data_IF_348330177285
#
_entry.id   IF_348330177285
#
_cell.length_a   1.000
_cell.length_b   1.000
_cell.length_c   1.000
_cell.angle_alpha   90.00
_cell.angle_beta   90.00
_cell.angle_gamma   90.00
#
_symmetry.space_group_name_H-M   'P 1'
#
loop_
_entity.id
_entity.type
_entity.pdbx_description
1 polymer ?
#
# COMPACT_ATOMS: atom_id res chain seq x y z
N UNK A 1 37.07 -62.58 4.51
CA UNK A 1 37.86 -63.03 5.75
C UNK A 1 36.92 -62.31 6.53
N UNK A 2 35.74 -63.14 7.22
CA UNK A 2 35.76 -63.68 8.11
C UNK A 2 35.03 -63.11 9.60
N UNK A 3 33.80 -63.39 9.58
CA UNK A 3 33.33 -63.91 10.72
C UNK A 3 33.83 -63.45 11.91
N UNK A 4 32.54 -63.64 12.96
CA UNK A 4 31.51 -64.62 13.56
C UNK A 4 30.80 -64.05 14.89
N UNK A 5 29.67 -64.04 15.00
CA UNK A 5 28.92 -64.80 16.18
C UNK A 5 28.43 -64.59 16.87
N UNK A 6 27.35 -64.43 17.36
CA UNK A 6 25.82 -65.54 17.98
C UNK A 6 26.53 -65.32 19.37
N UNK A 7 25.43 -65.44 20.63
CA UNK A 7 24.13 -65.68 20.40
C UNK A 7 23.82 -65.33 21.74
N UNK A 8 22.22 -65.10 21.95
CA UNK A 8 21.45 -66.23 22.46
C UNK A 8 21.50 -66.08 23.87
N UNK A 9 20.47 -66.55 24.90
CA UNK A 9 19.13 -66.69 25.24
C UNK A 9 18.26 -66.42 26.13
N UNK A 10 16.68 -66.17 26.00
CA UNK A 10 16.00 -66.84 26.34
C UNK A 10 16.03 -67.42 28.05
N UNK A 11 14.94 -66.70 28.80
CA UNK A 11 14.00 -67.48 29.04
C UNK A 11 13.43 -66.74 30.58
N UNK A 12 11.98 -66.70 30.56
CA UNK A 12 10.73 -67.37 30.69
C UNK A 12 10.77 -67.55 32.47
N UNK A 13 9.47 -67.43 33.05
CA UNK A 13 8.26 -67.80 32.83
C UNK A 13 7.46 -67.60 34.60
N UNK A 14 5.74 -67.06 34.23
CA UNK A 14 5.44 -67.75 34.91
C UNK A 14 4.99 -67.28 36.57
N UNK A 15 3.76 -67.05 36.06
CA UNK A 15 2.52 -66.89 37.24
C UNK A 15 2.55 -66.82 38.60
N UNK A 16 1.14 -66.15 39.33
CA UNK A 16 0.14 -66.35 38.85
C UNK A 16 -0.73 -65.20 39.93
N UNK A 17 -1.87 -64.91 39.16
CA UNK A 17 -3.11 -64.56 39.91
C UNK A 17 -3.57 -64.32 41.71
N UNK A 18 -4.70 -63.36 41.58
CA UNK A 18 -5.33 -63.47 42.38
C UNK A 18 -5.38 -62.39 43.26
N UNK A 19 -6.66 -60.98 43.50
CA UNK A 19 -7.80 -60.92 43.26
C UNK A 19 -8.04 -60.14 44.23
N UNK A 20 -9.16 -58.88 43.64
CA UNK A 20 -9.96 -57.98 44.32
C UNK A 20 -9.85 -57.40 45.64
N UNK A 21 -10.40 -55.69 44.74
CA UNK A 21 -10.98 -55.47 45.69
C UNK A 21 -11.07 -53.51 44.98
N UNK A 22 -12.20 -53.41 44.73
CA UNK A 22 -12.59 -51.83 44.74
C UNK A 22 -11.95 -50.71 45.46
N UNK A 23 -11.80 -50.03 44.84
CA UNK A 23 -12.47 -48.23 44.84
C UNK A 23 -12.77 -47.68 43.28
N UNK A 24 -13.49 -47.08 43.33
CA UNK A 24 -13.17 -45.83 42.34
C UNK A 24 -12.75 -44.72 43.06
N UNK A 25 -11.94 -44.15 42.55
CA UNK A 25 -11.64 -42.68 42.32
C UNK A 25 -11.58 -42.14 40.71
N UNK A 26 -12.27 -41.08 40.84
CA UNK A 26 -12.95 -40.24 39.73
C UNK A 26 -11.56 -39.30 39.42
N UNK A 27 -10.86 -39.73 38.45
CA UNK A 27 -9.82 -38.82 37.66
C UNK A 27 -10.82 -37.64 37.15
N UNK A 28 -10.95 -36.26 37.89
CA UNK A 28 -11.24 -35.16 37.94
C UNK A 28 -10.13 -34.51 36.53
N UNK A 29 -9.91 -34.58 35.51
CA UNK A 29 -10.05 -33.84 34.16
C UNK A 29 -9.64 -32.65 34.96
N UNK A 30 -7.95 -31.92 34.85
CA UNK A 30 -8.11 -30.95 35.10
C UNK A 30 -7.29 -29.47 33.97
N UNK A 31 -8.84 -29.80 33.28
CA UNK A 31 -8.96 -29.32 31.86
C UNK A 31 -9.41 -27.60 31.85
N UNK A 32 -10.22 -27.45 33.37
CA UNK A 32 -10.69 -26.13 33.99
C UNK A 32 -9.58 -25.42 34.16
N UNK A 33 -8.85 -25.65 35.01
CA UNK A 33 -7.48 -24.56 35.44
C UNK A 33 -7.05 -23.62 34.53
N UNK A 34 -6.45 -24.44 33.32
CA UNK A 34 -5.43 -23.97 32.65
C UNK A 34 -6.52 -22.33 31.34
N UNK A 35 -7.35 -22.59 30.88
CA UNK A 35 -8.74 -21.73 30.61
C UNK A 35 -8.85 -20.89 31.72
N UNK A 36 -9.08 -21.00 33.08
CA UNK A 36 -8.90 -19.44 33.73
C UNK A 36 -7.82 -18.46 34.29
N UNK A 37 -6.48 -19.26 34.22
CA UNK A 37 -5.12 -18.61 33.99
C UNK A 37 -5.49 -17.93 33.03
N UNK A 38 -5.62 -18.21 31.40
CA UNK A 38 -5.70 -17.64 30.67
C UNK A 38 -6.40 -16.46 30.36
N UNK A 39 -7.78 -16.53 31.19
CA UNK A 39 -8.67 -15.23 31.14
C UNK A 39 -8.44 -14.43 32.39
N UNK A 40 -7.60 -14.68 33.08
CA UNK A 40 -6.89 -13.54 34.42
C UNK A 40 -5.86 -13.00 33.70
N UNK A 41 -4.83 -13.95 32.58
CA UNK A 41 -3.83 -13.21 31.98
C UNK A 41 -4.22 -11.69 31.22
N UNK A 42 -5.22 -12.21 30.67
CA UNK A 42 -5.79 -11.28 29.52
C UNK A 42 -6.82 -10.39 30.33
N UNK A 43 -7.02 -10.39 31.42
CA UNK A 43 -7.78 -9.64 32.04
C UNK A 43 -6.84 -8.16 32.29
N UNK A 44 -5.75 -9.02 33.36
CA UNK A 44 -4.63 -8.64 33.61
C UNK A 44 -4.13 -7.29 33.12
N UNK A 45 -3.62 -7.85 31.83
CA UNK A 45 -2.86 -7.04 30.36
C UNK A 45 -3.90 -6.37 30.39
N UNK A 46 -5.59 -6.56 29.93
CA UNK A 46 -6.54 -5.21 30.06
C UNK A 46 -6.31 -4.28 30.75
N UNK A 47 -6.23 -4.39 32.07
CA UNK A 47 -6.51 -3.57 33.13
C UNK A 47 -4.66 -2.92 32.83
N UNK A 48 -4.16 -3.67 33.12
CA UNK A 48 -2.25 -2.74 32.16
C UNK A 48 -2.60 -2.04 31.35
N UNK A 49 -3.07 -2.12 30.32
CA UNK A 49 -3.06 -1.50 29.61
C UNK A 49 -3.97 0.03 29.96
N UNK A 50 -4.85 -0.87 30.11
CA UNK A 50 -6.06 0.87 30.56
C UNK A 50 -5.17 1.98 31.63
N UNK A 51 -4.65 1.34 32.74
CA UNK A 51 -3.76 1.59 33.27
C UNK A 51 -3.11 2.68 33.19
N UNK A 52 -2.36 1.82 32.01
CA UNK A 52 -0.92 3.06 31.38
C UNK A 52 -1.37 4.21 30.47
N UNK A 53 -2.53 3.99 29.72
CA UNK A 53 -3.59 4.99 29.20
C UNK A 53 -4.27 6.11 30.34
N UNK A 54 -4.65 5.76 31.42
CA UNK A 54 -5.18 6.62 32.46
C UNK A 54 -3.79 6.82 32.94
N UNK A 55 -2.70 6.50 33.53
CA UNK A 55 -1.65 7.05 33.70
C UNK A 55 -0.99 8.64 32.67
N UNK A 56 -0.96 7.69 31.58
CA UNK A 56 -0.71 8.43 30.48
C UNK A 56 -1.65 9.80 30.33
N UNK A 57 -3.28 9.68 30.57
CA UNK A 57 -4.14 10.83 30.49
C UNK A 57 -3.54 11.39 31.91
N UNK A 58 -3.20 11.13 33.24
CA UNK A 58 -3.21 11.83 34.59
C UNK A 58 -1.36 12.63 34.26
N UNK A 59 -0.78 11.97 33.31
CA UNK A 59 0.38 13.03 33.09
C UNK A 59 0.88 13.99 32.71
N UNK A 60 -0.57 13.72 31.83
CA UNK A 60 -0.84 15.18 31.14
C UNK A 60 -1.24 16.19 31.66
N UNK A 61 -2.11 15.93 33.04
CA UNK A 61 -2.78 16.69 33.47
C UNK A 61 -2.14 17.72 34.42
N UNK A 62 -0.74 17.53 34.63
CA UNK A 62 0.18 18.05 35.46
C UNK A 62 1.38 18.39 34.88
N UNK A 63 1.22 20.49 34.95
CA UNK A 63 1.88 21.02 34.89
C UNK A 63 1.70 22.35 33.77
N UNK A 64 0.87 22.38 32.37
CA UNK A 64 0.92 23.03 31.15
C UNK A 64 -0.48 23.31 31.22
N UNK A 65 -0.54 24.33 30.53
CA UNK A 65 -2.10 24.67 30.41
C UNK A 65 -2.50 23.33 29.10
N UNK A 66 -3.52 22.39 29.51
CA UNK A 66 -3.65 21.37 28.77
C UNK A 66 -3.92 21.56 27.28
N UNK A 67 -3.43 21.44 26.18
CA UNK A 67 -3.46 21.47 24.92
C UNK A 67 -5.10 21.34 24.53
N UNK A 68 -5.76 22.11 23.45
CA UNK A 68 -6.79 22.14 23.20
C UNK A 68 -6.84 20.91 22.20
N UNK A 69 -8.48 20.17 22.37
CA UNK A 69 -8.94 19.20 21.44
C UNK A 69 -9.26 19.94 20.36
N UNK A 70 -8.34 19.99 19.11
CA UNK A 70 -8.87 20.58 17.90
C UNK A 70 -9.87 19.57 16.95
N UNK A 71 -9.80 17.96 16.81
CA UNK A 71 -10.33 17.21 16.72
C UNK A 71 -10.17 16.10 16.96
N UNK A 72 -11.30 14.78 16.06
CA UNK A 72 -11.17 13.29 16.61
C UNK A 72 -10.57 13.00 14.70
N UNK A 73 -10.17 11.67 14.98
CA UNK A 73 -9.81 10.60 13.86
C UNK A 73 -10.08 9.36 14.17
N UNK A 74 -11.62 9.19 14.40
CA UNK A 74 -11.90 7.88 15.11
C UNK A 74 -11.60 7.98 16.86
N UNK A 75 -10.88 7.20 16.88
CA UNK A 75 -10.51 6.98 18.32
C UNK A 75 -9.37 7.88 18.76
N UNK A 76 -8.65 8.32 17.94
CA UNK A 76 -8.01 9.17 17.67
C UNK A 76 -7.74 10.68 18.44
N UNK A 77 -7.42 11.27 19.44
CA UNK A 77 -7.52 12.69 19.40
C UNK A 77 -6.39 13.80 19.04
N UNK A 78 -6.73 14.81 18.41
CA UNK A 78 -5.46 15.54 17.87
C UNK A 78 -5.88 16.98 18.68
N UNK A 79 -4.48 17.23 19.38
CA UNK A 79 -4.39 18.93 19.73
C UNK A 79 -3.92 19.91 19.46
N UNK A 80 -3.72 20.87 19.61
CA UNK A 80 -3.63 22.32 19.46
C UNK A 80 -2.14 21.97 18.76
N UNK A 81 -1.55 21.49 20.00
CA UNK A 81 -0.11 21.43 19.81
C UNK A 81 0.60 20.72 18.88
N UNK A 82 -0.05 19.38 18.65
CA UNK A 82 0.18 18.82 17.53
C UNK A 82 0.15 19.74 16.18
N UNK A 83 -1.35 20.03 16.22
CA UNK A 83 -1.79 20.76 14.40
C UNK A 83 -0.69 21.79 14.32
N UNK A 84 -0.06 22.54 15.34
CA UNK A 84 0.84 23.62 15.11
C UNK A 84 2.05 23.01 15.05
N UNK A 85 2.36 21.98 15.42
CA UNK A 85 4.12 20.67 15.16
C UNK A 85 3.90 20.82 13.50
N UNK A 86 2.48 20.02 13.26
CA UNK A 86 2.23 19.30 11.78
C UNK A 86 2.00 20.85 10.84
N UNK A 87 2.09 22.26 11.10
CA UNK A 87 0.95 23.12 10.84
C UNK A 87 3.04 23.73 10.20
N UNK A 88 3.72 23.97 11.28
CA UNK A 88 5.03 24.56 11.39
C UNK A 88 6.23 23.89 10.38
N UNK A 89 6.47 22.60 10.60
CA UNK A 89 7.38 21.51 9.71
C UNK A 89 6.77 21.78 8.64
N UNK A 90 5.20 21.94 7.92
CA UNK A 90 4.79 21.78 6.34
C UNK A 90 5.02 22.98 5.83
N UNK A 91 4.90 24.41 6.72
CA UNK A 91 5.51 25.82 6.07
C UNK A 91 6.81 25.72 6.35
N UNK A 92 7.95 25.72 7.32
CA UNK A 92 9.01 25.98 7.02
C UNK A 92 9.61 24.65 5.58
N UNK A 93 9.11 23.23 5.44
CA UNK A 93 9.43 22.34 4.44
C UNK A 93 9.18 22.57 3.39
N UNK A 94 8.24 23.33 3.21
CA UNK A 94 7.91 24.00 1.43
C UNK A 94 8.05 25.31 1.60
N UNK A 95 8.89 26.13 2.23
CA UNK A 95 9.30 27.27 2.21
C UNK A 95 8.30 28.09 1.98
N UNK A 96 6.52 28.34 2.92
CA UNK A 96 5.16 28.60 2.48
C UNK A 96 5.05 30.03 2.86
N UNK A 97 5.64 31.34 2.23
CA UNK A 97 5.69 32.53 2.49
C UNK A 97 4.38 33.39 2.89
N UNK A 98 4.46 34.48 3.50
CA UNK A 98 2.74 35.47 3.83
C UNK A 98 2.37 35.85 2.26
N UNK A 99 3.64 36.10 1.17
CA UNK A 99 3.24 36.71 -0.07
C UNK A 99 2.50 35.02 -0.84
N UNK A 100 3.03 34.38 -0.31
CA UNK A 100 2.80 33.01 -2.01
C UNK A 100 1.75 32.13 -1.37
N UNK A 101 1.10 32.36 0.38
CA UNK A 101 0.35 31.84 0.51
C UNK A 101 -1.37 32.82 0.01
N UNK A 102 -0.59 34.05 0.09
CA UNK A 102 -1.61 35.07 -0.17
C UNK A 102 -2.18 35.19 -2.00
N UNK A 103 -0.82 35.28 -2.90
CA UNK A 103 -1.27 35.60 -3.78
C UNK A 103 -0.86 34.15 -5.17
N UNK A 104 -1.07 33.03 -4.37
CA UNK A 104 -1.13 31.77 -5.30
C UNK A 104 -2.40 31.10 -5.26
N UNK A 105 -2.66 31.18 -6.67
CA UNK A 105 -3.98 30.28 -6.74
C UNK A 105 -3.35 28.47 -6.75
N UNK A 106 -4.21 27.69 -5.91
CA UNK A 106 -3.53 26.33 -6.45
C UNK A 106 -4.45 26.00 -7.23
N UNK A 107 -4.16 24.20 -7.94
CA UNK A 107 -4.43 23.64 -9.34
C UNK A 107 -6.12 23.59 -9.25
N UNK A 108 -6.46 23.38 -8.20
CA UNK A 108 -8.10 23.19 -8.00
C UNK A 108 -8.79 24.66 -7.40
N UNK A 109 -8.32 25.41 -7.96
CA UNK A 109 -8.88 27.25 -8.34
C UNK A 109 -8.81 27.66 -6.61
N UNK A 110 -8.79 26.73 -5.70
CA UNK A 110 -8.31 27.44 -4.24
C UNK A 110 -7.31 28.42 -3.94
N UNK A 111 -7.53 29.46 -2.67
CA UNK A 111 -5.90 30.37 -2.36
C UNK A 111 -5.25 28.78 -1.89
N UNK A 112 -3.74 29.28 -2.27
CA UNK A 112 -2.76 28.31 -1.84
C UNK A 112 -3.02 28.09 0.14
N UNK A 113 -3.52 29.58 0.94
CA UNK A 113 -3.66 29.13 2.14
C UNK A 113 -4.49 28.19 2.28
N UNK A 114 -5.27 27.92 1.65
CA UNK A 114 -6.63 27.09 2.17
C UNK A 114 -6.21 25.55 1.56
N UNK A 115 -5.65 25.57 0.78
CA UNK A 115 -5.20 24.01 -0.34
C UNK A 115 -3.85 23.35 1.10
N UNK A 116 -3.41 24.22 1.41
CA UNK A 116 -2.07 23.65 2.48
C UNK A 116 -2.52 23.54 3.65
N UNK A 117 -3.73 24.18 4.03
CA UNK A 117 -4.36 23.94 5.15
C UNK A 117 -5.08 22.60 5.50
N UNK A 118 -5.85 22.40 4.03
CA UNK A 118 -6.93 20.82 3.51
C UNK A 118 -5.30 19.40 3.19
N UNK A 119 -4.57 20.19 3.10
CA UNK A 119 -3.77 18.83 2.95
C UNK A 119 -3.03 18.83 4.34
N UNK A 120 -2.79 19.82 5.35
CA UNK A 120 -2.20 19.40 6.40
C UNK A 120 -3.51 18.74 7.29
N UNK A 121 -4.53 18.70 6.98
CA UNK A 121 -5.36 18.31 8.01
C UNK A 121 -5.42 16.74 7.20
N UNK A 122 -5.76 16.44 6.11
CA UNK A 122 -5.20 15.10 4.89
C UNK A 122 -4.25 14.37 5.90
N UNK A 123 -2.89 15.13 6.00
CA UNK A 123 -1.74 14.53 6.29
C UNK A 123 -1.72 13.90 7.90
N UNK A 124 -2.18 14.55 8.77
CA UNK A 124 -2.46 13.98 10.02
C UNK A 124 -3.34 13.24 10.25
N UNK A 125 -4.90 13.70 9.84
CA UNK A 125 -5.74 11.87 9.33
C UNK A 125 -5.47 10.96 8.91
N UNK A 126 -4.43 10.78 7.48
CA UNK A 126 -3.71 9.74 7.49
C UNK A 126 -2.87 9.31 8.42
N UNK A 127 -2.04 9.97 9.07
CA UNK A 127 -1.26 9.05 10.03
C UNK A 127 -2.06 8.90 11.22
N UNK A 128 -3.56 9.72 11.52
CA UNK A 128 -3.87 8.84 12.37
C UNK A 128 -4.44 7.40 12.44
N UNK A 129 -5.05 7.20 10.95
CA UNK A 129 -5.58 6.40 10.49
C UNK A 129 -4.35 5.08 10.73
N UNK A 130 -3.75 5.66 9.93
CA UNK A 130 -2.50 4.37 10.07
C UNK A 130 -2.12 4.17 11.17
N UNK A 131 -1.71 5.25 12.03
CA UNK A 131 -1.58 4.65 13.62
C UNK A 131 -2.58 3.83 14.18
N UNK A 132 -3.88 3.57 14.57
CA UNK A 132 -4.51 3.60 14.75
C UNK A 132 -4.39 2.04 14.37
N UNK A 133 -4.44 1.46 13.34
CA UNK A 133 -3.98 0.49 12.32
C UNK A 133 -2.75 0.12 12.67
N UNK A 134 -1.56 0.16 13.24
CA UNK A 134 -0.29 -0.14 13.71
C UNK A 134 -0.52 -0.20 15.01
N UNK A 135 -1.50 0.16 15.63
CA UNK A 135 -1.44 -0.33 17.42
C UNK A 135 -2.19 -1.39 17.81
N UNK A 136 -3.11 -1.71 16.51
CA UNK A 136 -4.47 -2.84 16.46
C UNK A 136 -3.63 -4.00 16.32
N UNK A 137 -2.43 -4.00 15.11
CA UNK A 137 -1.85 -5.25 14.71
C UNK A 137 -0.99 -5.43 15.77
N UNK A 138 -0.98 -4.49 16.94
CA UNK A 138 0.47 -4.60 18.18
C UNK A 138 2.02 -4.65 17.30
N UNK A 139 1.73 -3.32 16.62
CA UNK A 139 3.34 -3.06 16.15
C UNK A 139 3.94 -2.47 17.12
N UNK A 140 5.08 -2.31 17.72
CA UNK A 140 5.79 -1.83 18.84
C UNK A 140 7.45 -1.62 17.97
N UNK A 141 7.41 -0.36 19.15
CA UNK A 141 9.31 0.35 19.00
C UNK A 141 10.23 -0.92 19.77
N UNK A 142 11.21 -0.98 19.11
CA UNK A 142 12.15 -1.52 19.45
C UNK A 142 12.91 -0.57 20.45
N UNK A 143 13.66 -0.85 21.52
CA UNK A 143 14.43 0.36 22.58
C UNK A 143 15.47 1.00 21.89
N UNK A 144 15.75 0.60 20.72
CA UNK A 144 16.77 1.51 20.07
C UNK A 144 16.06 2.69 18.93
N UNK A 145 14.78 1.67 18.47
CA UNK A 145 13.67 2.61 17.79
C UNK A 145 12.93 3.80 19.13
N UNK A 146 13.23 3.82 19.76
CA UNK A 146 12.29 4.64 21.28
C UNK A 146 13.41 5.43 21.57
N UNK A 147 14.74 5.52 21.54
CA UNK A 147 16.20 6.11 21.61
C UNK A 147 16.31 7.18 20.37
N UNK A 148 16.05 6.54 19.08
CA UNK A 148 16.16 7.43 17.69
C UNK A 148 14.85 8.31 17.63
N UNK A 149 13.48 7.96 18.46
CA UNK A 149 12.64 9.16 17.90
C UNK A 149 12.85 10.04 19.28
N UNK A 150 13.20 9.86 20.46
CA UNK A 150 13.67 11.16 21.74
C UNK A 150 14.99 11.63 20.83
N UNK A 151 16.06 11.22 20.16
CA UNK A 151 16.88 11.96 19.81
C UNK A 151 16.29 13.02 18.54
N UNK A 152 15.58 12.12 17.80
CA UNK A 152 15.53 13.17 16.56
C UNK A 152 14.22 14.39 17.31
N UNK A 153 13.61 14.14 17.80
CA UNK A 153 12.69 15.00 19.13
C UNK A 153 13.27 16.33 19.38
N UNK A 154 14.65 15.58 19.95
CA UNK A 154 15.65 16.43 20.77
C UNK A 154 16.13 17.36 19.33
N UNK A 155 16.42 16.78 18.92
CA UNK A 155 17.47 17.42 17.11
C UNK A 155 16.27 18.64 16.82
N UNK A 156 15.07 18.18 16.61
CA UNK A 156 14.08 19.34 16.44
C UNK A 156 13.86 20.29 17.18
N UNK A 157 13.69 19.93 18.36
CA UNK A 157 13.35 21.31 19.23
C UNK A 157 14.82 21.79 19.42
N UNK A 158 15.81 21.76 19.37
CA UNK A 158 17.20 22.57 19.26
C UNK A 158 17.68 23.07 18.08
N UNK A 159 16.81 22.47 16.53
CA UNK A 159 16.62 23.24 15.49
C UNK A 159 15.84 25.02 15.15
N UNK A 160 14.75 24.63 16.29
CA UNK A 160 13.83 25.86 16.08
C UNK A 160 13.77 26.92 17.09
N UNK A 161 13.76 27.83 17.18
CA UNK A 161 14.18 29.20 17.98
C UNK A 161 12.76 28.48 19.27
N UNK A 162 13.59 28.70 20.55
CA UNK A 162 12.90 28.33 21.64
C UNK A 162 11.40 29.09 21.91
N UNK A 163 11.18 30.45 21.75
CA UNK A 163 9.90 31.13 21.36
C UNK A 163 9.05 30.81 20.74
N UNK A 164 9.78 30.64 19.75
CA UNK A 164 8.71 30.61 18.45
C UNK A 164 8.23 28.79 19.09
N UNK A 165 8.68 27.67 19.49
CA UNK A 165 8.04 26.31 20.48
C UNK A 165 7.07 27.04 21.40
N UNK A 166 7.80 27.95 22.49
CA UNK A 166 6.47 28.24 23.63
C UNK A 166 5.20 28.96 22.99
N UNK A 167 5.56 29.68 22.23
CA UNK A 167 4.16 30.89 21.15
C UNK A 167 3.08 29.61 20.99
N UNK A 168 3.64 28.93 20.07
CA UNK A 168 2.91 27.71 19.46
C UNK A 168 2.27 26.65 20.22
N UNK A 169 2.94 26.20 21.47
CA UNK A 169 2.48 25.41 22.54
C UNK A 169 3.04 24.08 22.83
N UNK A 170 4.50 23.88 21.67
CA UNK A 170 5.07 22.81 21.26
C UNK A 170 5.97 22.37 22.19
N UNK A 171 5.86 21.26 22.68
CA UNK A 171 6.62 21.05 23.85
C UNK A 171 7.34 19.86 23.19
N UNK A 172 8.37 19.02 23.74
CA UNK A 172 9.46 18.01 23.58
C UNK A 172 8.49 17.04 23.64
N UNK A 173 7.71 16.93 24.95
CA UNK A 173 7.00 15.87 25.07
C UNK A 173 5.89 15.62 24.03
N UNK A 174 5.06 16.43 23.18
CA UNK A 174 4.47 16.77 21.93
C UNK A 174 5.33 16.10 20.90
N UNK A 175 6.43 16.60 20.51
CA UNK A 175 7.44 16.09 19.34
C UNK A 175 7.96 14.91 19.49
N UNK A 176 8.39 14.24 20.93
CA UNK A 176 8.39 12.93 21.37
C UNK A 176 7.03 11.95 20.84
N UNK A 177 5.91 11.97 21.15
CA UNK A 177 4.60 11.26 20.97
C UNK A 177 4.51 11.31 19.39
N UNK A 178 4.39 12.14 18.56
CA UNK A 178 3.87 12.58 17.04
C UNK A 178 5.41 12.10 16.48
N UNK A 179 6.40 12.27 16.91
CA UNK A 179 7.39 11.23 15.89
C UNK A 179 7.43 9.58 16.39
N UNK A 180 6.86 9.23 17.59
CA UNK A 180 6.70 7.92 18.14
C UNK A 180 5.47 7.50 17.37
N UNK A 181 4.24 7.68 17.05
CA UNK A 181 3.66 7.53 16.44
C UNK A 181 4.11 7.49 14.42
N UNK A 182 4.94 8.86 14.04
CA UNK A 182 5.36 8.24 12.98
C UNK A 182 6.26 7.33 12.63
N UNK A 183 7.20 6.61 13.60
CA UNK A 183 7.95 5.46 13.76
C UNK A 183 7.19 4.27 13.51
N UNK A 184 6.03 4.26 14.28
CA UNK A 184 5.23 2.77 13.91
C UNK A 184 4.34 2.87 12.90
N UNK A 185 3.89 4.14 12.40
CA UNK A 185 3.39 4.54 10.77
C UNK A 185 4.04 3.86 9.90
N UNK A 186 5.57 4.12 10.19
CA UNK A 186 6.57 3.67 9.26
C UNK A 186 6.93 1.95 9.10
N UNK A 187 6.83 1.18 10.25
CA UNK A 187 6.68 0.10 10.64
C UNK A 187 5.96 -0.80 10.09
N UNK A 188 4.61 -0.17 10.04
CA UNK A 188 3.27 -0.54 9.36
C UNK A 188 3.31 -0.77 8.05
N UNK A 189 3.72 0.90 7.30
CA UNK A 189 4.34 0.83 5.95
C UNK A 189 5.29 -0.50 5.53
N UNK A 190 6.49 -0.42 5.60
CA UNK A 190 7.87 -1.26 5.93
C UNK A 190 6.94 -2.55 6.01
N UNK A 191 6.04 -2.84 6.27
CA UNK A 191 5.54 -4.44 6.79
C UNK A 191 4.91 -4.61 5.68
N UNK A 192 4.29 -3.19 4.66
CA UNK A 192 3.50 -3.57 3.36
C UNK A 192 4.26 -4.06 2.05
N UNK A 193 5.28 -3.04 2.70
CA UNK A 193 6.71 -2.90 1.52
C UNK A 193 7.25 -4.21 1.36
N UNK A 194 7.09 -4.86 2.46
CA UNK A 194 7.78 -6.48 2.40
C UNK A 194 6.95 -7.28 1.60
N UNK A 195 5.69 -7.04 1.89
CA UNK A 195 4.34 -8.10 0.69
C UNK A 195 5.09 -7.81 -0.73
N UNK A 196 5.61 -6.98 -1.02
CA UNK A 196 6.01 -6.96 -2.58
C UNK A 196 6.87 -7.38 -3.02
N UNK A 197 6.42 -9.03 -3.50
CA UNK A 197 7.07 -9.52 -4.68
C UNK A 197 7.48 -9.66 -6.13
N UNK A 198 8.27 -9.95 -6.79
CA UNK A 198 8.15 -10.48 -7.58
C UNK A 198 7.11 -11.66 -7.96
N UNK A 199 7.24 -12.61 -7.22
CA UNK A 199 5.96 -14.10 -6.98
C UNK A 199 4.53 -13.40 -7.06
N UNK A 200 3.91 -12.28 -6.73
CA UNK A 200 3.03 -11.40 -7.04
C UNK A 200 2.45 -10.94 -7.83
N UNK A 201 3.49 -10.69 -9.18
CA UNK A 201 3.45 -10.17 -9.88
C UNK A 201 3.40 -11.21 -11.13
N UNK A 202 2.44 -11.04 -11.57
CA UNK A 202 2.00 -12.41 -12.96
C UNK A 202 2.28 -10.94 -13.85
N UNK A 203 3.41 -11.56 -14.71
CA UNK A 203 4.04 -10.91 -15.75
C UNK A 203 3.72 -12.21 -17.01
N UNK A 204 2.92 -11.78 -17.92
CA UNK A 204 2.81 -12.98 -19.11
C UNK A 204 3.87 -12.58 -20.53
N UNK A 205 4.61 -13.02 -21.26
CA UNK A 205 5.15 -12.81 -22.32
C UNK A 205 4.08 -12.72 -23.40
N UNK A 206 3.63 -11.79 -24.40
CA UNK A 206 2.56 -11.92 -25.54
C UNK A 206 3.18 -11.62 -26.76
N UNK A 207 3.18 -12.23 -27.67
CA UNK A 207 3.01 -11.62 -28.99
C UNK A 207 1.51 -10.87 -28.98
N UNK A 208 1.62 -9.81 -29.52
CA UNK A 208 0.21 -8.83 -30.23
C UNK A 208 0.67 -8.84 -31.55
N UNK A 209 -0.47 -8.87 -32.72
CA UNK A 209 -0.90 -9.19 -34.33
C UNK A 209 -1.81 -7.97 -33.92
N UNK A 210 -1.15 -6.45 -34.74
CA UNK A 210 -2.43 -5.82 -34.94
C UNK A 210 -2.68 -5.12 -36.29
N UNK A 211 -3.85 -4.86 -36.59
CA UNK A 211 -4.57 -4.32 -37.58
C UNK A 211 -4.71 -2.76 -37.74
N UNK A 212 -4.38 -2.18 -37.48
CA UNK A 212 -4.91 -0.61 -37.54
C UNK A 212 -6.36 -0.30 -38.27
N UNK A 213 -7.37 0.35 -37.91
CA UNK A 213 -8.48 1.00 -38.31
C UNK A 213 -8.27 2.59 -38.41
N UNK A 214 -6.36 2.79 -38.05
CA UNK A 214 -6.29 4.16 -38.34
C UNK A 214 -5.04 4.23 -39.37
N UNK A 215 -4.81 5.76 -39.72
CA UNK A 215 -3.65 6.15 -40.59
C UNK A 215 -2.99 5.69 -39.40
N UNK A 216 -1.63 5.22 -40.31
CA UNK A 216 -0.22 5.02 -39.82
C UNK A 216 0.80 5.68 -40.14
N UNK A 217 1.72 7.04 -39.32
CA UNK A 217 2.69 7.73 -39.70
C UNK A 217 3.94 6.67 -40.66
N UNK A 218 4.72 7.28 -41.00
CA UNK A 218 6.24 6.47 -41.51
C UNK A 218 6.87 5.75 -40.46
N UNK A 219 6.92 6.54 -39.00
CA UNK A 219 7.48 6.29 -37.94
C UNK A 219 6.48 4.89 -36.93
N UNK A 220 5.43 4.82 -38.10
CA UNK A 220 4.80 3.69 -37.07
C UNK A 220 3.54 4.10 -36.05
N UNK A 221 3.58 5.20 -35.98
CA UNK A 221 2.44 6.09 -34.70
C UNK A 221 0.97 6.16 -35.34
N UNK A 222 0.03 6.87 -34.61
CA UNK A 222 -1.20 7.12 -35.16
C UNK A 222 -1.26 8.69 -35.93
N UNK A 223 -1.66 8.48 -37.27
CA UNK A 223 -1.99 9.84 -37.78
C UNK A 223 -3.06 10.45 -36.69
N UNK A 224 -2.88 11.50 -36.79
CA UNK A 224 -3.46 12.50 -35.28
C UNK A 224 -4.11 13.57 -37.03
N UNK A 225 -5.53 14.06 -36.61
CA UNK A 225 -6.56 14.97 -36.82
C UNK A 225 -5.59 16.39 -36.54
N UNK A 226 -6.11 17.82 -36.91
CA UNK A 226 -5.60 19.00 -36.30
C UNK A 226 -6.04 19.31 -34.78
N UNK A 227 -6.67 18.78 -34.77
CA UNK A 227 -6.74 18.38 -32.76
C UNK A 227 -5.32 18.33 -31.75
N UNK A 228 -4.58 17.49 -32.53
CA UNK A 228 -3.14 16.91 -31.95
C UNK A 228 -3.86 15.75 -31.08
N UNK A 229 -4.67 15.00 -31.20
CA UNK A 229 -5.52 14.45 -29.96
C UNK A 229 -6.18 12.82 -30.56
N UNK A 230 -7.29 13.29 -31.74
CA UNK A 230 -8.34 12.24 -32.14
C UNK A 230 -7.48 11.58 -33.28
N UNK A 231 -7.13 10.46 -33.24
CA UNK A 231 -6.63 9.34 -34.90
C UNK A 231 -7.34 9.36 -36.08
N UNK A 232 -6.51 9.98 -36.88
CA UNK A 232 -7.61 9.61 -38.19
C UNK A 232 -7.55 8.39 -38.76
N UNK A 233 -9.07 7.72 -39.22
CA UNK A 233 -9.84 6.73 -38.77
C UNK A 233 -9.48 6.58 -40.60
N UNK A 234 -8.89 4.85 -40.76
CA UNK A 234 -9.23 4.45 -42.35
C UNK A 234 -10.73 4.70 -42.66
N UNK A 235 -11.31 4.87 -44.13
CA UNK A 235 -12.39 4.78 -44.75
C UNK A 235 -12.98 2.83 -44.04
N UNK A 236 -14.88 2.94 -44.08
CA UNK A 236 -15.29 2.26 -43.77
C UNK A 236 -14.95 0.65 -44.81
N UNK A 237 -14.84 0.90 -45.66
CA UNK A 237 -14.19 -0.33 -46.80
C UNK A 237 -12.62 -0.85 -46.72
N UNK A 238 -11.84 0.11 -46.16
CA UNK A 238 -10.42 -0.58 -45.36
C UNK A 238 -10.51 -0.93 -44.64
N UNK A 239 -11.44 -0.54 -43.34
CA UNK A 239 -11.63 -0.86 -42.13
C UNK A 239 -11.99 -2.62 -42.05
N UNK A 240 -12.96 -2.63 -43.03
CA UNK A 240 -13.79 -3.90 -43.05
C UNK A 240 -12.63 -4.87 -43.89
N UNK A 241 -11.65 -4.66 -44.95
CA UNK A 241 -10.75 -5.63 -45.40
C UNK A 241 -9.58 -5.82 -44.45
N UNK A 242 -9.39 -4.72 -43.00
CA UNK A 242 -9.07 -5.25 -42.18
C UNK A 242 -9.49 -6.04 -41.11
N UNK A 243 -10.65 -6.15 -40.78
CA UNK A 243 -11.34 -7.02 -40.61
C UNK A 243 -11.40 -8.45 -40.88
N UNK A 244 -11.12 -8.49 -42.44
CA UNK A 244 -11.22 -9.56 -43.35
C UNK A 244 -9.78 -10.57 -43.43
N UNK A 245 -8.82 -9.31 -43.00
CA UNK A 245 -7.68 -9.52 -42.87
C UNK A 245 -7.24 -10.30 -41.63
N UNK A 246 -7.40 -9.98 -40.32
CA UNK A 246 -7.08 -10.26 -39.33
C UNK A 246 -8.20 -11.79 -38.71
N UNK A 247 -8.88 -12.17 -38.92
CA UNK A 247 -9.70 -12.89 -39.16
C UNK A 247 -9.26 -14.14 -40.46
N UNK A 248 -8.82 -13.80 -41.35
CA UNK A 248 -8.00 -15.03 -42.09
C UNK A 248 -6.37 -14.93 -41.20
N UNK A 249 -6.19 -14.18 -40.82
CA UNK A 249 -4.46 -14.24 -39.72
C UNK A 249 -4.83 -14.95 -38.75
N UNK A 250 -6.28 -14.62 -38.11
CA UNK A 250 -6.47 -15.73 -37.20
C UNK A 250 -6.03 -17.14 -37.37
N UNK A 251 -7.16 -17.82 -38.64
CA UNK A 251 -6.97 -19.17 -39.34
C UNK A 251 -5.98 -19.56 -39.50
N UNK A 252 -4.73 -18.54 -40.31
CA UNK A 252 -3.59 -19.00 -40.16
C UNK A 252 -2.80 -19.22 -39.38
N UNK A 253 -2.90 -18.45 -38.41
CA UNK A 253 -2.30 -19.00 -36.58
C UNK A 253 -2.32 -19.91 -36.35
N UNK A 254 -3.91 -19.86 -36.44
CA UNK A 254 -4.65 -21.58 -35.30
C UNK A 254 -4.10 -23.04 -36.50
N UNK A 255 -3.60 -22.89 -37.94
CA UNK A 255 -3.38 -23.57 -38.74
C UNK A 255 -1.68 -23.85 -38.59
N UNK A 256 -0.91 -23.01 -37.96
CA UNK A 256 0.28 -23.37 -37.89
C UNK A 256 1.20 -22.81 -38.13
N UNK A 257 0.94 -21.28 -38.78
CA UNK A 257 1.76 -20.20 -39.71
C UNK A 257 2.22 -19.76 -38.20
N UNK A 258 3.59 -19.19 -38.45
CA UNK A 258 4.16 -18.24 -37.50
C UNK A 258 3.67 -16.80 -37.58
N UNK A 259 3.82 -16.28 -36.40
CA UNK A 259 3.17 -14.72 -36.68
C UNK A 259 4.09 -13.63 -37.31
N UNK A 260 5.31 -13.88 -37.15
CA UNK A 260 6.02 -12.65 -38.36
C UNK A 260 5.51 -12.90 -39.45
N UNK A 261 5.71 -14.30 -39.92
CA UNK A 261 5.21 -14.19 -41.67
C UNK A 261 3.42 -13.76 -41.88
N UNK A 262 3.19 -13.66 -40.80
CA UNK A 262 1.36 -13.13 -40.74
C UNK A 262 1.48 -11.82 -41.04
N UNK A 263 2.47 -11.22 -40.47
CA UNK A 263 2.50 -9.93 -40.46
C UNK A 263 3.15 -9.73 -41.67
N UNK A 264 3.97 -9.99 -42.20
CA UNK A 264 5.10 -9.64 -43.22
C UNK A 264 3.71 -9.55 -44.40
N UNK A 265 2.65 -10.95 -44.52
CA UNK A 265 1.79 -11.32 -45.86
C UNK A 265 0.86 -10.63 -45.00
N UNK A 266 0.41 -9.99 -44.46
CA UNK A 266 -0.72 -9.05 -44.29
C UNK A 266 0.08 -7.28 -43.84
N UNK A 267 1.25 -7.02 -44.31
CA UNK A 267 1.49 -6.11 -44.14
C UNK A 267 1.03 -5.18 -43.12
N UNK A 268 1.58 -5.66 -41.90
CA UNK A 268 0.94 -5.49 -40.22
C UNK A 268 2.12 -5.69 -39.26
N UNK A 269 2.07 -5.25 -38.43
CA UNK A 269 3.15 -5.32 -37.16
C UNK A 269 3.00 -6.29 -36.30
N UNK A 270 3.83 -6.93 -36.15
CA UNK A 270 3.45 -7.76 -34.69
C UNK A 270 4.94 -7.33 -33.92
N UNK A 271 3.88 -7.41 -32.65
CA UNK A 271 4.80 -6.60 -31.34
C UNK A 271 5.18 -8.41 -30.70
N UNK A 272 6.52 -8.32 -30.43
CA UNK A 272 6.92 -9.33 -29.24
C UNK A 272 6.61 -8.38 -27.65
N UNK A 273 5.49 -8.92 -26.93
CA UNK A 273 5.43 -8.47 -25.33
C UNK A 273 6.81 -8.74 -24.46
N UNK A 274 8.06 -8.38 -24.95
CA UNK A 274 8.87 -8.55 -23.28
C UNK A 274 8.41 -7.60 -22.61
N UNK A 275 7.60 -6.96 -22.84
CA UNK A 275 7.11 -6.07 -21.33
C UNK A 275 5.66 -6.25 -21.19
N UNK A 276 6.01 -5.91 -19.69
CA UNK A 276 5.03 -6.94 -18.55
C UNK A 276 3.64 -6.15 -19.13
N UNK A 277 3.26 -5.08 -19.44
CA UNK A 277 2.06 -4.32 -19.37
C UNK A 277 1.67 -4.17 -20.74
N UNK A 278 1.36 -4.74 -21.91
CA UNK A 278 0.86 -4.68 -23.07
C UNK A 278 -0.83 -4.43 -22.70
N UNK A 279 -1.36 -5.09 -21.70
CA UNK A 279 -2.47 -5.14 -20.93
C UNK A 279 -3.26 -3.60 -20.76
N UNK A 280 -1.95 -3.30 -20.15
CA UNK A 280 -2.66 -1.85 -19.33
C UNK A 280 -2.31 -0.79 -20.55
N UNK A 281 -1.22 -0.87 -21.67
CA UNK A 281 -1.71 -0.01 -22.79
C UNK A 281 -2.63 -0.31 -23.57
N UNK A 282 -3.09 -1.34 -23.48
CA UNK A 282 -4.39 -1.73 -24.97
C UNK A 282 -5.80 -1.77 -24.14
N UNK A 283 -5.70 -1.33 -22.63
CA UNK A 283 -7.19 -1.17 -21.69
C UNK A 283 -7.63 -2.58 -21.68
N UNK A 284 -8.77 -2.69 -21.15
CA UNK A 284 -9.67 -3.60 -20.96
C UNK A 284 -9.74 -4.87 -21.88
N UNK A 285 -9.96 -4.69 -22.68
CA UNK A 285 -10.29 -6.22 -23.65
C UNK A 285 -8.69 -7.46 -24.01
N UNK A 286 -7.76 -6.37 -23.64
CA UNK A 286 -6.85 -7.36 -23.93
C UNK A 286 -6.04 -7.94 -22.31
N UNK A 287 -6.29 -6.89 -21.37
CA UNK A 287 -6.22 -7.78 -20.09
C UNK A 287 -6.96 -9.19 -19.93
N UNK A 288 -8.34 -9.13 -20.54
CA UNK A 288 -9.68 -9.93 -19.98
C UNK A 288 -8.80 -11.44 -20.05
N UNK A 289 -8.58 -11.29 -21.99
CA UNK A 289 -7.83 -12.77 -22.33
C UNK A 289 -6.36 -13.04 -22.68
N UNK A 290 -5.69 -11.78 -21.78
CA UNK A 290 -4.63 -12.13 -21.44
C UNK A 290 -4.46 -13.06 -19.95
N UNK A 291 -5.35 -12.97 -19.04
CA UNK A 291 -5.73 -13.67 -17.94
C UNK A 291 -5.83 -14.80 -18.16
N UNK A 292 -7.29 -15.04 -19.24
CA UNK A 292 -7.57 -16.68 -19.70
C UNK A 292 -6.76 -17.13 -20.93
N UNK A 293 -5.81 -17.04 -21.72
CA UNK A 293 -4.67 -17.34 -22.16
C UNK A 293 -3.92 -18.50 -21.12
N UNK A 294 -3.71 -19.63 -22.11
CA UNK A 294 -2.71 -20.77 -21.90
C UNK A 294 -1.34 -20.24 -22.45
N UNK A 295 -0.70 -20.65 -22.65
CA UNK A 295 1.00 -21.15 -23.04
C UNK A 295 1.00 -21.28 -24.56
N UNK A 296 0.87 -20.63 -25.52
CA UNK A 296 1.06 -21.22 -26.60
C UNK A 296 -0.61 -21.21 -27.18
N UNK A 297 -1.50 -19.92 -26.63
CA UNK A 297 -2.97 -20.41 -27.23
C UNK A 297 -3.16 -19.03 -27.59
N UNK A 298 -3.79 -18.87 -28.62
CA UNK A 298 -4.63 -17.31 -29.60
C UNK A 298 -5.66 -16.67 -29.01
N UNK A 299 -5.82 -15.69 -28.93
CA UNK A 299 -7.21 -15.12 -28.74
C UNK A 299 -7.70 -15.13 -29.96
N UNK A 300 -9.74 -14.92 -30.03
CA UNK A 300 -10.32 -14.76 -31.06
C UNK A 300 -9.56 -12.97 -31.25
N UNK A 301 -9.95 -13.16 -32.57
CA UNK A 301 -9.75 -11.40 -32.89
C UNK A 301 -10.45 -10.63 -32.26
N UNK A 302 -9.79 -9.89 -31.51
CA UNK A 302 -10.55 -8.87 -30.76
C UNK A 302 -10.51 -7.29 -31.29
N UNK A 303 -11.58 -6.86 -31.02
CA UNK A 303 -11.97 -5.62 -31.75
C UNK A 303 -11.84 -4.09 -30.72
N UNK A 304 -11.01 -3.36 -30.82
CA UNK A 304 -11.04 -2.26 -30.11
C UNK A 304 -11.67 -1.15 -31.05
N UNK A 305 -11.35 0.77 -30.76
CA UNK A 305 -11.73 1.07 -31.37
C UNK A 305 -10.43 1.74 -32.45
N UNK A 306 -9.64 1.51 -32.68
CA UNK A 306 -8.35 1.75 -33.28
C UNK A 306 -7.71 0.82 -33.96
N UNK A 307 -7.88 -0.83 -33.63
CA UNK A 307 -7.26 -1.56 -34.39
C UNK A 307 -8.07 -3.34 -34.37
N UNK A 308 -7.89 -4.23 -35.23
CA UNK A 308 -8.51 -5.19 -34.70
C UNK A 308 -6.90 -6.33 -34.23
N UNK A 309 -7.02 -6.90 -33.15
CA UNK A 309 -5.58 -7.29 -33.16
C UNK A 309 -5.97 -9.23 -32.05
N UNK A 310 -4.84 -9.86 -32.78
CA UNK A 310 -4.85 -11.12 -32.05
C UNK A 310 -3.61 -11.52 -30.95
N UNK A 311 -3.69 -11.67 -30.06
CA UNK A 311 -3.23 -12.07 -28.73
C UNK A 311 -2.65 -13.31 -28.92
N UNK A 312 -1.26 -13.84 -28.99
CA UNK A 312 -0.58 -15.42 -28.56
C UNK A 312 -0.02 -15.30 -27.08
N UNK A 313 -0.52 -15.84 -26.58
CA UNK A 313 0.76 -16.22 -25.11
C UNK A 313 1.69 -17.04 -25.34
N UNK A 314 2.72 -16.62 -24.68
CA UNK A 314 4.07 -17.11 -25.18
C UNK A 314 4.68 -18.07 -23.92
N UNK A 315 4.51 -17.11 -22.68
CA UNK A 315 4.91 -17.66 -21.22
C UNK A 315 3.61 -16.71 -20.43
N UNK A 316 3.14 -18.01 -19.51
CA UNK A 316 1.99 -17.36 -18.40
C UNK A 316 2.14 -16.43 -17.21
N UNK A 317 3.81 -16.61 -16.63
CA UNK A 317 4.36 -16.07 -15.85
C UNK A 317 5.83 -15.96 -15.97
N UNK A 318 6.24 -15.35 -17.07
CA UNK A 318 7.80 -14.84 -16.75
C UNK A 318 8.68 -14.55 -15.06
N UNK A 319 9.26 -14.80 -14.70
CA UNK A 319 9.62 -14.67 -13.45
C UNK A 319 10.99 -13.79 -13.74
N UNK A 320 11.54 -14.19 -14.93
CA UNK A 320 12.91 -13.44 -15.30
C UNK A 320 12.57 -11.75 -15.65
N UNK A 321 11.22 -11.67 -16.70
CA UNK A 321 10.88 -10.29 -16.68
C UNK A 321 10.16 -9.98 -15.18
N UNK A 322 9.32 -10.39 -14.44
CA UNK A 322 9.02 -10.15 -13.13
C UNK A 322 10.45 -9.93 -12.32
N UNK A 323 11.42 -10.26 -12.23
CA UNK A 323 12.23 -9.74 -11.36
C UNK A 323 13.00 -8.57 -11.89
N UNK A 324 13.17 -8.32 -13.13
CA UNK A 324 13.64 -7.37 -13.95
C UNK A 324 12.72 -5.90 -13.42
N UNK A 325 11.75 -6.45 -13.68
CA UNK A 325 10.44 -4.92 -13.11
C UNK A 325 10.48 -4.52 -12.25
N UNK A 326 10.86 -5.73 -11.20
CA UNK A 326 11.00 -5.17 -9.58
C UNK A 326 12.19 -4.85 -9.44
N UNK A 327 13.57 -4.87 -9.87
CA UNK A 327 14.89 -4.02 -9.96
C UNK A 327 14.42 -2.48 -10.28
N UNK A 328 13.59 -2.29 -11.34
CA UNK A 328 13.13 -0.58 -11.75
C UNK A 328 12.00 -0.44 -10.96
N UNK A 329 11.18 -0.44 -10.63
CA UNK A 329 10.02 -0.19 -10.81
C UNK A 329 9.45 -0.66 -8.70
N UNK A 330 10.01 -1.50 -8.02
CA UNK A 330 9.79 -1.59 -6.96
C UNK A 330 9.32 -0.68 -6.15
N UNK A 331 9.93 0.43 -5.39
CA UNK A 331 9.29 1.54 -5.48
C UNK A 331 8.36 2.24 -5.36
N UNK A 332 7.75 1.90 -6.73
CA UNK A 332 6.33 2.57 -7.10
C UNK A 332 5.26 1.41 -6.97
N UNK A 333 5.41 0.36 -6.85
CA UNK A 333 4.76 -0.93 -6.31
C UNK A 333 4.37 -0.90 -5.69
N UNK A 334 5.64 -0.55 -4.67
CA UNK A 334 5.42 -0.75 -3.02
C UNK A 334 4.97 0.83 -2.22
N UNK A 335 4.57 1.84 -2.92
CA UNK A 335 4.02 3.08 -3.29
C UNK A 335 2.43 2.95 -3.22
N UNK A 336 1.85 2.36 -4.74
CA UNK A 336 0.86 1.33 -4.58
C UNK A 336 0.27 0.62 -3.79
N UNK A 337 0.62 -0.36 -3.85
CA UNK A 337 0.26 -1.26 -2.54
C UNK A 337 0.40 -0.43 -1.46
N UNK A 338 0.84 0.37 -0.68
CA UNK A 338 0.78 1.31 0.15
C UNK A 338 -0.80 1.90 0.10
N UNK A 339 -1.05 2.72 -1.01
CA UNK A 339 -1.98 3.27 -1.36
C UNK A 339 -3.51 2.52 -1.31
N UNK A 340 -3.35 1.34 -1.71
CA UNK A 340 -4.22 0.51 -1.69
C UNK A 340 -4.65 0.16 -0.38
N UNK A 341 -3.50 -0.54 0.24
CA UNK A 341 -3.70 -0.67 1.92
C UNK A 341 -4.31 0.74 2.50
N UNK A 342 -4.26 1.73 2.81
CA UNK A 342 -4.56 3.20 2.85
C UNK A 342 -6.18 2.72 2.87
N UNK A 343 -6.82 2.50 1.50
CA UNK A 343 -8.33 2.91 1.23
C UNK A 343 -8.84 1.99 2.52
N UNK A 344 -8.21 0.40 2.39
CA UNK A 344 -8.73 -0.50 3.11
C UNK A 344 -8.42 -0.26 4.67
N UNK A 345 -7.36 0.69 5.02
CA UNK A 345 -7.34 0.40 6.55
C UNK A 345 -9.08 1.62 6.81
N UNK A 346 -9.04 2.58 6.06
CA UNK A 346 -9.86 3.89 6.15
C UNK A 346 -11.47 3.16 6.18
N UNK A 347 -11.18 2.00 5.62
CA UNK A 347 -12.73 1.14 6.02
C UNK A 347 -12.37 0.53 7.22
N UNK A 348 -11.50 0.06 7.60
CA UNK A 348 -11.63 -0.85 8.62
C UNK A 348 -11.58 0.14 10.00
N UNK A 349 -11.06 0.84 10.04
CA UNK A 349 -11.28 1.88 11.03
C UNK A 349 -12.77 2.51 11.29
N UNK A 350 -13.32 2.58 9.93
CA UNK A 350 -14.57 3.66 9.65
C UNK A 350 -14.13 4.97 9.79
N UNK A 351 -13.19 5.53 9.69
CA UNK A 351 -12.83 6.72 9.68
C UNK A 351 -13.54 7.56 8.48
N UNK A 352 -14.40 8.95 9.13
CA UNK A 352 -15.08 9.91 7.48
C UNK A 352 -13.99 10.55 6.79
N UNK A 353 -14.23 10.78 5.85
CA UNK A 353 -13.49 11.54 5.16
C UNK A 353 -13.41 13.10 5.70
N UNK A 354 -14.38 13.90 6.81
CA UNK A 354 -14.15 14.80 7.67
C UNK A 354 -13.97 14.02 9.09
N UNK A 355 -12.99 14.64 9.32
CA UNK A 355 -13.06 14.41 11.26
C UNK A 355 -13.77 15.19 11.77
N UNK A 356 -14.05 14.55 12.82
CA UNK A 356 -14.60 15.18 14.68
C UNK A 356 -14.58 16.06 14.97
N UNK A 357 -14.59 17.74 14.27
CA UNK A 357 -13.94 18.92 15.03
C UNK A 357 -14.87 19.38 16.18
N UNK A 358 -13.63 19.30 17.10
CA UNK A 358 -14.16 20.31 18.40
C UNK A 358 -14.04 22.02 18.38
N UNK A 359 -15.51 22.03 18.02
CA UNK A 359 -15.74 23.44 18.40
C UNK A 359 -15.49 23.87 16.90
N UNK A 360 -14.36 25.42 16.98
CA UNK A 360 -14.23 26.40 15.91
C UNK A 360 -12.67 26.14 16.05
N UNK A 361 -11.99 26.12 16.80
CA UNK A 361 -10.42 25.87 16.41
C UNK A 361 -9.75 25.66 15.74
N UNK A 362 -9.87 24.61 14.78
CA UNK A 362 -9.17 24.26 13.68
C UNK A 362 -9.89 25.41 12.48
N UNK A 363 -11.17 26.24 12.30
CA UNK A 363 -11.18 27.16 11.48
C UNK A 363 -10.74 28.59 11.88
N UNK A 364 -10.26 28.56 12.86
CA UNK A 364 -9.51 30.17 13.63
C UNK A 364 -7.71 30.19 13.25
N UNK A 365 -7.56 28.78 13.01
CA UNK A 365 -6.02 28.56 13.31
C UNK A 365 -5.80 28.94 11.65
N UNK A 366 -4.81 29.79 11.50
CA UNK A 366 -4.39 30.43 10.35
C UNK A 366 -2.44 30.02 10.09
N UNK A 367 -2.39 29.62 8.37
CA UNK A 367 -1.14 29.33 8.30
C UNK A 367 0.09 30.71 8.27
N UNK A 368 -0.68 31.89 8.55
CA UNK A 368 0.25 33.09 8.06
C UNK A 368 0.82 33.35 9.54
N UNK A 369 0.07 32.81 10.73
CA UNK A 369 0.73 33.00 11.76
C UNK A 369 2.30 32.44 11.98
N UNK A 370 2.58 30.91 10.76
CA UNK A 370 3.80 30.36 11.06
C UNK A 370 4.78 30.79 9.76
N UNK A 371 4.33 31.97 8.69
CA UNK A 371 5.24 32.20 7.80
C UNK A 371 6.29 33.24 8.39
N UNK A 372 6.37 33.53 9.93
CA UNK A 372 7.49 34.64 9.83
C UNK A 372 9.10 33.50 9.86
N UNK A 373 8.53 32.04 9.85
CA UNK A 373 9.73 31.14 10.49
C UNK A 373 10.58 30.64 8.77
N UNK A 374 9.79 31.40 7.76
CA UNK A 374 10.39 31.07 6.45
C UNK A 374 11.17 31.72 6.03
N UNK A 375 10.57 33.21 6.26
CA UNK A 375 11.38 34.70 6.28
C UNK A 375 12.81 34.93 6.75
N UNK A 376 13.29 34.72 8.15
CA UNK A 376 14.66 34.47 9.21
C UNK A 376 15.72 33.74 8.08
#
# INVERSE_FOLDING_TARGET
MSEKKKKQGKQQNRKTDRLYSEKGEKQKTHSGRKKGIVWIALAAALLIVLAAVGLWRLSRTGKEPASQLVFTVGQEEVYLDEVNLYILQNVVNFGLTADYLENTTARDGSKASEYYKQQILELIRDYKVEYSIAKKRGIVLSEEEEQSVRSDAVQFMGSINGTILNRLGITQDCVTEVYKQRYLVKKLEESVQKEVTAEDQNYATMYILLFPKVEMTEDGDYERQEDGETPVMLSEEMIAQRKKDADAAHKELLDGARIEEIAEKYGVSAYSGEESNLTGSFGAPFSEYAESLKENEYSPVIETESCYAILKMVEVNNQELADQIMSYYKADLEKEKITEKKKEWYKETGVSEEPDFAGSIWKDISLYDFTEYVEE
#
